data_IF_975980007756
#
_entry.id   IF_975980007756
#
_cell.length_a   1.000
_cell.length_b   1.000
_cell.length_c   1.000
_cell.angle_alpha   90.00
_cell.angle_beta   90.00
_cell.angle_gamma   90.00
#
_symmetry.space_group_name_H-M   'P 1'
#
loop_
_entity.id
_entity.type
_entity.pdbx_description
1 polymer ?
#
# COMPACT_ATOMS: atom_id res chain seq x y z
N UNK A 1 7.69 26.29 -25.15
CA UNK A 1 7.37 27.16 -26.14
C UNK A 1 8.58 28.30 -25.10
N UNK A 2 8.56 29.05 -26.54
CA UNK A 2 9.47 30.37 -26.81
C UNK A 2 8.75 31.18 -25.90
N UNK A 3 9.18 31.97 -24.90
CA UNK A 3 9.10 33.07 -24.37
C UNK A 3 9.09 34.19 -25.31
N UNK A 4 8.73 35.45 -25.13
CA UNK A 4 9.27 36.74 -25.78
C UNK A 4 10.15 37.40 -24.52
N UNK A 5 11.44 38.42 -24.68
CA UNK A 5 11.91 38.46 -24.04
C UNK A 5 11.55 39.02 -22.71
N UNK A 6 10.68 39.65 -22.44
CA UNK A 6 9.69 39.92 -21.17
C UNK A 6 8.99 39.34 -20.60
N UNK A 7 9.48 37.11 -20.62
CA UNK A 7 8.70 36.61 -20.25
C UNK A 7 7.14 36.20 -20.59
N UNK A 8 6.68 37.58 -21.30
CA UNK A 8 4.89 36.96 -21.55
C UNK A 8 5.30 35.51 -22.89
N UNK A 9 4.13 35.11 -22.47
CA UNK A 9 3.48 34.22 -24.07
C UNK A 9 3.87 34.91 -25.22
N UNK A 10 4.14 34.35 -26.27
CA UNK A 10 3.56 34.71 -27.60
C UNK A 10 1.96 34.75 -28.15
N UNK A 11 0.89 36.26 -28.17
CA UNK A 11 -0.08 35.93 -28.01
C UNK A 11 -0.86 35.32 -29.67
N UNK A 12 0.46 34.75 -30.37
CA UNK A 12 -0.17 33.77 -31.54
C UNK A 12 -0.17 32.26 -30.76
N UNK A 13 0.96 31.81 -29.44
CA UNK A 13 0.59 30.56 -28.83
C UNK A 13 -0.49 30.21 -28.23
N UNK A 14 -0.45 31.46 -27.53
CA UNK A 14 -1.92 31.34 -26.80
C UNK A 14 -3.16 31.79 -27.54
N UNK A 15 -3.30 32.07 -28.92
CA UNK A 15 -4.39 31.63 -29.53
C UNK A 15 -4.80 30.74 -30.42
N UNK A 16 -3.48 29.69 -29.89
CA UNK A 16 -3.20 28.30 -30.51
C UNK A 16 -3.00 28.65 -32.32
N UNK A 17 -3.01 29.81 -32.88
CA UNK A 17 -2.42 30.26 -33.99
C UNK A 17 -1.02 29.86 -34.92
N UNK A 18 0.08 29.52 -33.40
CA UNK A 18 1.53 29.73 -33.83
C UNK A 18 1.77 28.38 -34.66
N UNK A 19 2.66 28.65 -36.03
CA UNK A 19 2.73 27.46 -36.33
C UNK A 19 4.09 26.34 -36.34
N UNK A 20 5.22 27.16 -34.94
CA UNK A 20 5.71 26.59 -34.83
C UNK A 20 5.73 25.93 -32.84
N UNK A 21 4.86 26.01 -32.78
CA UNK A 21 4.62 26.02 -31.02
C UNK A 21 3.12 25.57 -30.82
N UNK A 22 3.14 24.48 -30.39
CA UNK A 22 1.41 23.79 -30.06
C UNK A 22 1.27 22.21 -30.06
N UNK A 23 0.37 22.15 -29.52
CA UNK A 23 0.06 20.21 -29.29
C UNK A 23 -0.31 20.13 -30.91
N UNK A 24 -0.82 21.03 -32.10
CA UNK A 24 -0.80 20.32 -33.51
C UNK A 24 0.90 20.06 -34.07
N UNK A 25 1.81 20.27 -33.67
CA UNK A 25 2.97 19.98 -33.85
C UNK A 25 3.78 18.44 -33.07
N UNK A 26 3.61 18.36 -32.14
CA UNK A 26 3.47 17.04 -31.55
C UNK A 26 2.80 15.82 -31.63
N UNK A 27 3.81 15.00 -32.22
CA UNK A 27 3.16 13.91 -32.89
C UNK A 27 2.25 13.35 -32.09
N UNK A 28 1.61 13.43 -31.79
CA UNK A 28 0.64 12.42 -30.95
C UNK A 28 0.56 11.44 -31.50
N UNK A 29 0.16 10.19 -30.90
CA UNK A 29 0.27 8.84 -31.13
C UNK A 29 -1.62 9.03 -31.16
N UNK A 30 -2.07 8.30 -32.13
CA UNK A 30 -3.98 8.45 -32.42
C UNK A 30 -4.61 7.99 -30.98
N UNK A 31 -5.11 8.59 -30.87
CA UNK A 31 -5.89 8.22 -29.35
C UNK A 31 -6.62 7.08 -29.27
N UNK A 32 -6.43 6.04 -28.98
CA UNK A 32 -7.05 5.14 -28.70
C UNK A 32 -8.22 4.56 -28.17
N UNK A 33 -9.09 5.66 -28.13
CA UNK A 33 -10.87 5.75 -27.89
C UNK A 33 -11.30 4.53 -28.54
N UNK A 34 -11.98 3.71 -28.50
CA UNK A 34 -12.62 2.75 -29.12
C UNK A 34 -14.07 3.17 -28.75
N UNK A 35 -14.07 4.47 -29.04
CA UNK A 35 -15.92 4.95 -28.67
C UNK A 35 -17.32 4.10 -29.46
N UNK A 36 -16.94 3.27 -30.61
CA UNK A 36 -17.90 2.68 -31.16
C UNK A 36 -18.45 1.77 -30.52
N UNK A 37 -20.04 1.66 -30.79
CA UNK A 37 -21.11 1.11 -30.30
C UNK A 37 -20.37 -0.47 -30.45
N UNK A 38 -19.94 -0.54 -30.55
CA UNK A 38 -18.98 -2.28 -30.86
C UNK A 38 -17.76 -2.24 -29.88
N UNK A 39 -17.44 -1.47 -29.09
CA UNK A 39 -16.08 -1.66 -27.87
C UNK A 39 -16.62 -2.74 -26.99
N UNK A 40 -15.54 -3.36 -27.12
CA UNK A 40 -16.13 -4.96 -25.74
C UNK A 40 -16.03 -4.68 -24.25
N UNK A 41 -17.16 -4.89 -24.07
CA UNK A 41 -17.22 -4.84 -21.88
C UNK A 41 -16.42 -5.95 -21.87
N UNK A 42 -15.44 -5.73 -20.96
CA UNK A 42 -14.82 -6.64 -20.25
C UNK A 42 -15.45 -6.90 -18.71
N UNK A 43 -15.48 -8.02 -18.20
CA UNK A 43 -16.29 -8.89 -17.58
C UNK A 43 -15.56 -8.98 -16.14
N UNK A 44 -15.42 -8.51 -14.79
CA UNK A 44 -14.30 -8.53 -14.03
C UNK A 44 -15.12 -8.93 -12.76
N UNK A 45 -14.65 -9.63 -11.60
CA UNK A 45 -15.28 -9.77 -10.43
C UNK A 45 -15.26 -8.88 -9.25
N UNK A 46 -15.70 -8.68 -7.87
CA UNK A 46 -15.89 -7.79 -6.92
C UNK A 46 -16.32 -8.63 -5.98
N UNK A 47 -15.43 -8.42 -4.76
CA UNK A 47 -15.95 -8.67 -3.72
C UNK A 47 -17.08 -7.42 -2.97
N UNK A 48 -18.56 -7.64 -3.25
CA UNK A 48 -19.47 -6.70 -2.85
C UNK A 48 -20.19 -7.23 -1.63
N UNK A 49 -20.81 -6.19 -0.65
CA UNK A 49 -22.08 -6.71 0.67
C UNK A 49 -23.15 -7.00 -0.41
N UNK A 50 -23.65 -8.11 -0.49
CA UNK A 50 -24.67 -8.47 -1.46
C UNK A 50 -26.04 -8.56 -0.12
N UNK A 51 -26.78 -8.67 0.12
CA UNK A 51 -28.36 -8.37 0.90
C UNK A 51 -28.85 -9.46 0.02
N UNK A 52 -28.74 -10.74 0.96
CA UNK A 52 -29.46 -12.35 1.10
C UNK A 52 -30.62 -12.36 1.64
N UNK A 53 -31.91 -12.49 1.35
CA UNK A 53 -33.01 -13.03 1.98
C UNK A 53 -33.44 -14.47 2.50
N UNK A 54 -32.68 -14.12 3.68
CA UNK A 54 -33.40 -15.44 4.53
C UNK A 54 -34.37 -16.26 5.07
N UNK A 55 -35.08 -17.14 4.87
CA UNK A 55 -36.54 -17.43 5.65
C UNK A 55 -37.00 -16.65 6.35
N UNK A 56 -38.06 -15.77 6.15
CA UNK A 56 -38.69 -15.25 7.43
C UNK A 56 -38.33 -13.70 6.99
N UNK A 57 -38.46 -13.40 5.91
CA UNK A 57 -38.26 -11.55 6.06
C UNK A 57 -37.12 -10.73 6.68
N UNK A 58 -35.95 -11.66 6.91
CA UNK A 58 -34.79 -11.06 7.10
C UNK A 58 -33.64 -11.38 5.96
N UNK A 59 -33.19 -10.29 5.81
CA UNK A 59 -32.37 -9.36 5.45
C UNK A 59 -30.52 -9.59 5.97
N UNK A 60 -30.03 -10.63 5.33
CA UNK A 60 -28.79 -10.74 6.21
C UNK A 60 -27.45 -9.99 5.06
N UNK A 61 -26.30 -9.45 4.93
CA UNK A 61 -25.90 -8.86 4.34
C UNK A 61 -24.47 -9.47 3.74
N UNK A 62 -23.87 -10.29 3.01
CA UNK A 62 -23.00 -11.40 3.30
C UNK A 62 -22.05 -10.81 1.71
N UNK A 63 -20.48 -10.92 2.09
CA UNK A 63 -19.58 -10.37 1.37
C UNK A 63 -19.71 -11.63 -0.13
N UNK A 64 -20.12 -11.63 -0.91
CA UNK A 64 -20.05 -12.35 -2.01
C UNK A 64 -19.31 -11.72 -3.35
N UNK A 65 -18.96 -13.10 -4.25
CA UNK A 65 -17.87 -12.42 -5.04
C UNK A 65 -19.19 -12.59 -6.26
N UNK A 66 -19.34 -10.92 -6.60
CA UNK A 66 -20.09 -10.54 -7.75
C UNK A 66 -19.15 -10.05 -9.17
N UNK A 67 -20.40 -10.57 -10.23
CA UNK A 67 -19.54 -10.08 -11.57
C UNK A 67 -20.27 -9.07 -11.84
N UNK A 68 -18.87 -8.20 -12.43
CA UNK A 68 -19.65 -6.87 -13.11
C UNK A 68 -18.87 -6.85 -14.36
N UNK A 69 -19.61 -5.83 -15.59
CA UNK A 69 -19.07 -5.43 -16.88
C UNK A 69 -19.12 -4.11 -16.78
N UNK A 70 -18.34 -3.12 -17.55
CA UNK A 70 -17.38 -1.62 -17.38
C UNK A 70 -17.21 -1.83 -18.55
N UNK A 71 -17.41 -0.57 -19.40
CA UNK A 71 -16.25 0.03 -20.65
C UNK A 71 -14.79 0.30 -20.05
N UNK A 72 -13.57 -0.32 -20.24
CA UNK A 72 -12.59 -0.15 -19.29
C UNK A 72 -11.71 1.02 -20.14
N UNK A 73 -11.45 1.75 -19.66
CA UNK A 73 -10.80 2.79 -20.56
C UNK A 73 -9.40 2.38 -21.17
N UNK A 74 -8.96 2.39 -22.51
CA UNK A 74 -7.97 2.03 -23.02
C UNK A 74 -6.93 1.03 -22.42
N UNK A 75 -6.33 2.21 -21.61
CA UNK A 75 -4.77 1.79 -20.77
C UNK A 75 -5.27 0.86 -19.54
N UNK A 76 -6.64 0.92 -18.87
CA UNK A 76 -6.72 -0.63 -18.12
C UNK A 76 -6.94 -1.74 -18.47
N UNK A 77 -7.76 -1.81 -19.86
CA UNK A 77 -8.04 -2.80 -20.67
C UNK A 77 -6.26 -3.74 -21.00
N UNK A 78 -5.65 -2.22 -21.47
CA UNK A 78 -4.18 -3.02 -22.31
C UNK A 78 -3.24 -4.02 -20.52
N UNK A 79 -3.66 -3.00 -19.87
CA UNK A 79 -2.76 -3.79 -17.95
C UNK A 79 -3.63 -4.82 -17.93
N UNK A 80 -4.67 -4.98 -18.07
CA UNK A 80 -5.57 -6.58 -18.00
C UNK A 80 -5.09 -7.48 -18.68
N UNK A 81 -4.92 -7.04 -20.17
CA UNK A 81 -4.43 -7.93 -21.41
C UNK A 81 -2.95 -8.56 -20.98
N UNK A 82 -2.30 -7.49 -20.70
CA UNK A 82 -0.80 -8.34 -20.40
C UNK A 82 -0.57 -9.21 -19.14
N UNK A 83 -1.50 -8.56 -17.88
CA UNK A 83 -1.97 -9.70 -17.07
C UNK A 83 -2.18 -11.26 -17.15
N UNK A 84 -3.12 -11.39 -17.80
CA UNK A 84 -4.00 -12.45 -18.23
C UNK A 84 -3.11 -13.14 -19.28
N UNK A 85 -2.52 -12.76 -20.02
CA UNK A 85 -1.64 -13.22 -21.38
C UNK A 85 -0.25 -13.91 -20.33
N UNK A 86 0.51 -13.45 -19.72
CA UNK A 86 1.42 -13.81 -19.00
C UNK A 86 1.02 -14.86 -17.69
N UNK A 87 0.05 -14.86 -17.47
CA UNK A 87 -0.66 -15.60 -16.41
C UNK A 87 -1.06 -17.17 -17.02
N UNK A 88 -1.67 -16.81 -18.72
CA UNK A 88 -2.18 -18.02 -19.45
C UNK A 88 -0.50 -18.83 -19.40
N UNK A 89 0.56 -18.49 -20.33
CA UNK A 89 1.67 -18.78 -20.45
C UNK A 89 1.99 -19.25 -19.15
N UNK A 90 2.48 -18.79 -18.21
CA UNK A 90 2.99 -19.74 -16.60
C UNK A 90 2.51 -20.88 -16.95
N UNK A 91 0.60 -20.59 -16.70
CA UNK A 91 -0.15 -21.63 -16.53
C UNK A 91 0.01 -23.22 -17.32
N UNK A 92 0.63 -22.53 -18.72
CA UNK A 92 0.86 -23.49 -19.89
C UNK A 92 1.91 -24.14 -20.06
N UNK A 93 3.05 -23.57 -19.63
CA UNK A 93 4.26 -24.07 -18.77
C UNK A 93 5.28 -23.27 -20.10
N UNK A 94 4.50 -21.89 -20.97
CA UNK A 94 5.54 -21.50 -21.88
C UNK A 94 6.29 -20.96 -21.49
N UNK A 95 6.27 -20.18 -20.36
CA UNK A 95 7.20 -19.25 -19.94
C UNK A 95 7.51 -19.36 -18.47
N UNK A 96 8.64 -18.77 -17.77
CA UNK A 96 8.81 -19.34 -16.36
C UNK A 96 8.81 -17.13 -16.33
N UNK A 97 7.93 -16.79 -15.26
CA UNK A 97 8.05 -15.20 -14.73
C UNK A 97 8.29 -15.29 -13.23
N UNK A 98 10.23 -15.25 -13.33
CA UNK A 98 10.49 -14.58 -11.79
C UNK A 98 10.17 -12.97 -11.28
N UNK A 99 10.85 -12.49 -12.35
CA UNK A 99 11.39 -11.18 -11.96
C UNK A 99 10.60 -9.98 -12.65
N UNK A 100 10.38 -8.89 -12.51
CA UNK A 100 9.94 -7.93 -13.59
C UNK A 100 11.04 -8.41 -14.76
N UNK A 101 12.18 -8.22 -14.91
CA UNK A 101 12.74 -8.40 -16.46
C UNK A 101 12.12 -9.52 -17.57
N UNK A 102 12.06 -10.87 -16.46
CA UNK A 102 11.27 -11.75 -17.11
C UNK A 102 9.84 -11.46 -17.64
N UNK A 103 8.89 -10.34 -17.11
CA UNK A 103 8.00 -10.13 -17.59
C UNK A 103 7.72 -9.17 -18.32
N UNK A 104 8.97 -8.07 -18.83
CA UNK A 104 9.15 -7.27 -20.15
C UNK A 104 9.50 -8.24 -20.86
N UNK A 105 11.04 -8.96 -20.75
CA UNK A 105 11.05 -9.78 -22.26
C UNK A 105 10.29 -10.78 -22.26
N UNK A 106 9.32 -11.57 -21.85
CA UNK A 106 8.00 -11.75 -22.01
C UNK A 106 6.92 -11.41 -22.45
N UNK A 107 6.96 -9.90 -22.67
CA UNK A 107 5.94 -8.97 -23.30
C UNK A 107 6.54 -8.69 -24.37
N UNK A 108 7.56 -8.13 -24.51
CA UNK A 108 8.78 -7.42 -25.98
C UNK A 108 8.59 -8.67 -26.78
N UNK A 109 8.72 -9.89 -26.70
CA UNK A 109 9.11 -11.11 -27.21
C UNK A 109 7.44 -11.46 -27.84
N UNK A 110 6.19 -11.67 -26.68
CA UNK A 110 4.96 -12.25 -27.31
C UNK A 110 3.80 -11.10 -27.69
N UNK A 111 4.02 -9.91 -26.68
CA UNK A 111 2.60 -8.91 -26.62
C UNK A 111 3.08 -7.66 -27.82
N UNK A 112 4.27 -7.02 -27.99
CA UNK A 112 4.82 -6.47 -28.69
C UNK A 112 3.62 -5.58 -30.16
N UNK A 113 3.76 -7.21 -30.88
CA UNK A 113 2.53 -7.54 -32.00
C UNK A 113 1.62 -6.83 -31.69
N UNK A 114 0.77 -6.05 -32.21
CA UNK A 114 -0.54 -5.58 -32.36
C UNK A 114 -1.88 -6.84 -32.31
N UNK A 115 -2.96 -6.79 -31.87
CA UNK A 115 -4.02 -7.45 -32.00
C UNK A 115 -5.06 -6.56 -31.73
N UNK A 116 -6.53 -6.93 -32.29
CA UNK A 116 -7.48 -6.39 -32.91
C UNK A 116 -7.95 -4.97 -32.21
N UNK A 117 -7.50 -5.56 -30.87
CA UNK A 117 -7.98 -4.71 -29.87
C UNK A 117 -6.60 -3.18 -29.14
N UNK A 118 -5.32 -3.72 -29.76
CA UNK A 118 -4.38 -2.80 -29.02
C UNK A 118 -3.32 -2.33 -30.63
N UNK A 119 -3.18 -1.54 -30.97
CA UNK A 119 -2.80 -1.38 -32.33
C UNK A 119 -1.03 -1.61 -32.07
N UNK A 120 -0.84 -1.03 -31.08
CA UNK A 120 0.88 -0.97 -30.63
C UNK A 120 0.87 -1.04 -29.26
N UNK A 121 2.30 -1.99 -29.19
CA UNK A 121 2.63 -2.11 -27.40
C UNK A 121 4.12 -1.34 -27.49
N UNK A 122 4.57 -1.05 -26.50
CA UNK A 122 5.92 -0.21 -26.25
C UNK A 122 6.21 -0.89 -25.02
N UNK A 123 7.22 -1.42 -24.42
CA UNK A 123 7.14 -2.00 -23.18
C UNK A 123 8.79 -1.31 -22.76
N UNK A 124 8.54 -0.71 -21.86
CA UNK A 124 10.06 0.18 -21.29
C UNK A 124 10.31 -0.82 -20.06
N UNK A 125 11.63 -1.38 -19.85
CA UNK A 125 12.31 -1.47 -18.30
C UNK A 125 12.73 -0.50 -18.02
N UNK A 126 12.47 -0.44 -16.93
CA UNK A 126 13.10 0.45 -15.52
C UNK A 126 13.95 -0.06 -15.20
N UNK A 127 15.16 -0.17 -15.05
CA UNK A 127 16.09 -0.53 -13.86
C UNK A 127 16.18 -0.76 -12.46
N UNK A 128 16.03 1.25 -12.22
CA UNK A 128 15.57 1.50 -10.98
C UNK A 128 14.14 2.30 -10.96
N UNK A 129 13.48 1.76 -9.55
CA UNK A 129 11.86 2.97 -9.59
C UNK A 129 12.48 3.61 -8.17
N UNK A 130 12.43 4.47 -8.01
CA UNK A 130 12.32 5.34 -6.82
C UNK A 130 11.31 4.81 -6.12
N UNK A 131 11.37 4.20 -5.02
CA UNK A 131 9.96 3.64 -4.28
C UNK A 131 9.98 4.39 -2.95
N UNK A 132 10.97 5.37 -2.93
CA UNK A 132 11.01 6.36 -1.97
C UNK A 132 9.63 7.50 -1.56
N UNK A 133 8.24 7.01 -2.24
CA UNK A 133 7.20 7.71 -2.02
C UNK A 133 6.63 6.74 -0.75
N UNK A 134 7.44 7.16 0.32
CA UNK A 134 6.45 7.14 2.07
C UNK A 134 5.46 7.78 1.62
N UNK A 135 4.41 7.24 1.44
CA UNK A 135 2.78 7.79 1.66
C UNK A 135 2.92 8.89 3.09
N UNK A 136 3.19 9.89 3.43
CA UNK A 136 2.84 10.46 4.36
C UNK A 136 1.46 10.68 4.68
N UNK A 137 0.57 10.49 3.81
CA UNK A 137 -0.97 11.00 3.58
C UNK A 137 -1.86 9.84 2.74
N UNK A 138 -3.10 9.50 3.69
CA UNK A 138 -4.00 8.86 2.94
C UNK A 138 -4.64 9.79 1.96
N UNK A 139 -4.85 9.08 0.76
CA UNK A 139 -5.21 9.95 -0.65
C UNK A 139 -6.83 10.74 -0.28
N UNK A 140 -6.22 11.34 -0.82
CA UNK A 140 -7.88 12.33 -0.66
C UNK A 140 -8.92 11.49 -1.15
N UNK A 141 -10.33 11.57 -0.78
CA UNK A 141 -10.89 10.78 -1.40
C UNK A 141 -11.81 11.52 -2.04
N UNK A 142 -12.41 11.13 -3.26
CA UNK A 142 -13.25 11.59 -4.50
C UNK A 142 -12.39 12.42 -5.07
N UNK A 143 -11.39 12.42 -5.52
CA UNK A 143 -9.98 13.44 -6.00
C UNK A 143 -10.60 13.28 -7.42
N UNK A 144 -11.77 12.60 -8.12
CA UNK A 144 -11.81 12.55 -9.61
C UNK A 144 -13.10 14.28 -9.73
N UNK A 145 -13.59 14.65 -8.23
CA UNK A 145 -14.53 15.94 -8.55
C UNK A 145 -13.80 17.12 -8.32
N UNK A 146 -12.80 16.68 -7.52
CA UNK A 146 -11.64 18.20 -7.68
C UNK A 146 -11.26 18.54 -8.61
N UNK A 147 -11.02 19.70 -9.44
CA UNK A 147 -10.97 19.90 -10.14
C UNK A 147 -9.15 21.00 -10.07
N UNK A 148 -9.08 21.21 -8.63
CA UNK A 148 -8.05 22.24 -8.27
C UNK A 148 -7.38 21.95 -6.96
N UNK A 149 -6.13 21.41 -6.98
CA UNK A 149 -5.54 20.97 -5.80
C UNK A 149 -4.46 22.12 -5.24
N UNK A 150 -4.60 22.49 -4.16
CA UNK A 150 -2.92 23.26 -3.72
C UNK A 150 -2.55 23.44 -2.59
N UNK A 151 -1.51 23.13 -2.06
CA UNK A 151 -0.63 23.37 -1.11
C UNK A 151 -1.35 24.87 -0.62
N UNK A 152 -1.68 23.96 0.93
CA UNK A 152 -1.89 25.56 1.86
C UNK A 152 -0.28 26.19 2.83
N UNK A 153 -0.56 27.04 3.43
CA UNK A 153 0.81 28.18 3.41
C UNK A 153 1.14 27.05 4.82
N UNK A 154 0.37 26.19 5.71
CA UNK A 154 0.27 25.38 6.62
C UNK A 154 0.37 23.76 6.03
N UNK A 155 1.45 23.93 4.65
CA UNK A 155 1.07 22.48 3.88
C UNK A 155 1.83 21.04 4.94
N UNK A 156 2.94 21.96 5.56
CA UNK A 156 3.41 21.29 6.82
C UNK A 156 3.19 20.50 8.03
N UNK A 157 1.22 20.55 8.10
CA UNK A 157 0.60 20.31 8.96
C UNK A 157 -0.46 19.26 8.16
N UNK A 158 0.04 19.30 7.10
CA UNK A 158 -1.16 18.13 5.98
C UNK A 158 -2.06 19.03 5.74
N UNK A 159 -2.57 20.42 5.16
CA UNK A 159 -3.00 20.97 5.07
C UNK A 159 -3.18 21.21 3.32
N UNK A 160 -4.07 21.63 2.69
CA UNK A 160 -4.55 21.74 1.14
C UNK A 160 -5.39 22.55 0.80
N UNK A 161 -5.81 23.50 -0.51
CA UNK A 161 -6.79 23.89 -0.17
C UNK A 161 -7.34 23.56 -1.41
N UNK A 162 -8.40 22.47 -1.36
CA UNK A 162 -9.37 22.22 -2.82
C UNK A 162 -10.46 22.82 -3.43
N UNK A 163 -10.58 22.71 -4.63
CA UNK A 163 -11.67 23.50 -5.63
C UNK A 163 -12.86 22.47 -6.25
N UNK A 164 -13.62 22.22 -6.75
CA UNK A 164 -14.64 21.39 -7.49
C UNK A 164 -14.43 21.77 -8.94
N UNK A 165 -13.96 23.36 -9.34
CA UNK A 165 -14.01 24.23 -10.35
C UNK A 165 -13.02 24.66 -10.35
N UNK A 166 -12.31 24.90 -11.90
CA UNK A 166 -11.00 25.28 -12.44
C UNK A 166 -11.31 26.65 -12.80
N UNK A 167 -10.79 27.69 -11.97
CA UNK A 167 -10.76 29.06 -12.96
C UNK A 167 -8.91 29.23 -13.85
N UNK A 168 -9.40 29.47 -15.06
CA UNK A 168 -7.98 30.56 -15.70
C UNK A 168 -8.34 31.74 -15.94
N UNK A 169 -8.79 32.94 -14.90
CA UNK A 169 -8.79 34.45 -15.43
C UNK A 169 -7.24 34.58 -15.14
N UNK A 170 -6.78 36.34 -15.47
CA UNK A 170 -5.81 36.51 -15.21
C UNK A 170 -4.88 36.12 -14.11
N UNK A 171 -5.69 36.84 -13.01
CA UNK A 171 -5.58 36.30 -11.61
C UNK A 171 -5.21 34.61 -10.94
N UNK A 172 -5.68 33.88 -11.40
CA UNK A 172 -5.34 32.51 -11.20
C UNK A 172 -3.78 32.10 -12.14
N UNK A 173 -3.92 32.69 -13.31
CA UNK A 173 -3.02 32.30 -14.03
C UNK A 173 -1.48 32.83 -13.93
N UNK A 174 -1.83 33.65 -12.89
CA UNK A 174 -0.53 34.49 -12.27
C UNK A 174 -0.19 34.28 -10.62
N UNK A 175 -1.14 33.14 -10.15
CA UNK A 175 -0.93 32.88 -9.46
C UNK A 175 -1.38 33.09 -8.10
N UNK A 176 -2.61 34.02 -8.30
CA UNK A 176 -2.92 35.08 -7.55
C UNK A 176 -4.88 34.89 -7.51
N UNK A 177 -4.87 33.30 -6.88
CA UNK A 177 -5.56 32.89 -6.79
C UNK A 177 -6.81 33.22 -5.64
N UNK A 178 -6.32 34.20 -4.61
CA UNK A 178 -7.19 34.44 -3.73
C UNK A 178 -8.02 35.77 -4.02
N UNK A 179 -7.33 36.14 -5.68
CA UNK A 179 -8.23 37.54 -6.27
C UNK A 179 -8.56 37.03 -7.63
N UNK A 180 -9.00 35.60 -6.98
CA UNK A 180 -9.64 34.68 -8.42
C UNK A 180 -11.40 36.16 -8.96
N UNK A 181 -10.93 36.26 -10.36
CA UNK A 181 -12.25 37.11 -10.71
C UNK A 181 -13.69 36.58 -11.01
N UNK A 182 -13.71 35.12 -10.51
CA UNK A 182 -14.53 33.85 -10.97
C UNK A 182 -14.78 33.25 -9.78
N UNK A 183 -14.60 33.67 -8.25
CA UNK A 183 -14.54 33.32 -7.37
C UNK A 183 -15.75 32.61 -7.14
N UNK A 184 -17.38 33.69 -7.11
CA UNK A 184 -18.49 33.07 -7.34
C UNK A 184 -18.99 32.39 -8.13
N UNK A 185 -18.31 31.75 -8.97
CA UNK A 185 -18.71 30.78 -10.49
C UNK A 185 -18.03 29.50 -9.97
N UNK A 186 -16.80 29.72 -9.56
CA UNK A 186 -15.96 28.46 -9.07
C UNK A 186 -16.05 27.83 -8.01
N UNK A 187 -16.69 28.80 -6.97
CA UNK A 187 -16.71 28.40 -5.36
C UNK A 187 -15.47 29.00 -4.81
N UNK A 188 -15.47 29.04 -3.69
CA UNK A 188 -14.24 29.15 -3.18
C UNK A 188 -13.52 28.17 -3.10
N UNK A 189 -12.16 28.19 -2.29
CA UNK A 189 -11.23 27.35 -1.91
C UNK A 189 -11.57 26.80 -0.45
N UNK A 190 -11.85 25.72 -0.51
CA UNK A 190 -11.80 24.76 0.99
C UNK A 190 -11.03 23.95 1.04
N UNK A 191 -10.20 24.37 2.83
CA UNK A 191 -9.24 23.70 3.83
C UNK A 191 -9.56 22.29 4.10
N UNK A 192 -8.64 21.59 3.28
CA UNK A 192 -8.77 19.95 3.24
C UNK A 192 -7.97 19.77 4.00
N UNK A 193 -7.94 18.88 5.21
CA UNK A 193 -6.80 17.94 6.28
C UNK A 193 -6.50 17.15 5.80
N UNK A 194 -5.07 16.43 5.55
CA UNK A 194 -4.99 15.21 4.66
C UNK A 194 -4.80 14.66 6.00
N UNK A 195 -5.88 13.49 5.78
CA UNK A 195 -5.02 12.40 6.78
C UNK A 195 -4.34 12.03 6.83
N UNK A 196 -2.82 11.66 7.68
CA UNK A 196 -2.00 11.05 7.63
C UNK A 196 -1.81 9.61 7.31
N UNK A 197 -1.27 8.81 6.36
CA UNK A 197 -1.10 7.42 6.53
C UNK A 197 -0.25 6.51 7.62
N UNK A 198 -1.02 6.57 8.54
CA UNK A 198 -0.18 5.83 9.49
C UNK A 198 0.34 4.69 8.84
N UNK A 199 1.13 4.58 8.14
CA UNK A 199 1.86 3.22 7.83
C UNK A 199 2.76 2.57 9.47
N UNK A 200 2.33 1.77 9.60
CA UNK A 200 3.23 0.92 11.09
C UNK A 200 4.23 1.10 9.92
N UNK A 201 5.34 1.81 9.68
CA UNK A 201 6.66 1.50 9.95
C UNK A 201 6.46 0.94 11.53
N UNK A 202 7.28 -0.36 11.48
CA UNK A 202 7.04 -0.48 12.63
C UNK A 202 7.56 0.11 14.18
N UNK A 203 6.98 1.38 14.65
CA UNK A 203 6.72 2.19 15.84
C UNK A 203 5.60 1.26 16.28
N UNK A 204 5.82 0.19 16.79
CA UNK A 204 5.09 0.05 18.80
C UNK A 204 4.00 0.87 18.81
N UNK A 205 2.71 1.41 18.08
CA UNK A 205 1.45 1.56 18.49
C UNK A 205 1.37 0.71 19.54
N UNK A 206 2.17 0.10 20.86
CA UNK A 206 1.28 -0.01 22.12
C UNK A 206 -0.05 0.54 22.12
N UNK A 207 -0.91 0.70 21.12
CA UNK A 207 -2.18 0.31 21.91
C UNK A 207 -2.60 -0.79 22.80
N UNK A 208 -2.15 -0.73 24.10
CA UNK A 208 -1.86 -1.38 25.05
C UNK A 208 -3.00 -2.16 25.76
N UNK A 209 -3.49 -2.88 24.77
CA UNK A 209 -4.65 -4.24 24.70
C UNK A 209 -3.34 -5.41 25.71
N UNK A 210 -2.78 -4.88 26.79
CA UNK A 210 -2.43 -5.78 27.44
C UNK A 210 -2.98 -7.12 27.50
N UNK A 211 -2.46 -7.92 26.26
CA UNK A 211 -2.69 -9.20 26.55
C UNK A 211 -2.44 -10.41 26.84
N UNK A 212 -2.74 -11.09 28.01
CA UNK A 212 -2.07 -11.47 28.65
C UNK A 212 -1.62 -12.97 27.82
N UNK A 213 -0.44 -12.84 27.99
CA UNK A 213 0.39 -14.35 27.31
C UNK A 213 -0.36 -15.72 27.78
N UNK A 214 -1.18 -15.96 28.72
CA UNK A 214 -2.11 -16.73 29.28
C UNK A 214 -3.39 -16.94 28.55
N UNK A 215 -3.79 -16.25 27.72
CA UNK A 215 -4.72 -16.16 26.32
C UNK A 215 -4.24 -16.26 25.15
N UNK A 216 -3.33 -16.28 24.98
CA UNK A 216 -2.30 -16.80 23.93
C UNK A 216 -1.94 -17.99 23.50
N UNK A 217 -2.01 -18.51 24.75
CA UNK A 217 -1.25 -19.79 24.63
C UNK A 217 -1.97 -21.17 25.07
N UNK A 218 -2.40 -22.02 24.22
CA UNK A 218 -3.21 -23.18 23.68
C UNK A 218 -2.55 -24.26 23.74
N UNK A 219 -2.92 -26.10 24.73
CA UNK A 219 -2.34 -27.16 24.21
C UNK A 219 -2.31 -27.34 22.56
N UNK A 220 -1.44 -27.96 22.45
CA UNK A 220 -1.15 -28.38 21.17
C UNK A 220 -0.83 -27.22 20.05
N UNK A 221 -0.75 -25.77 20.62
CA UNK A 221 -0.18 -24.58 19.49
C UNK A 221 1.58 -24.84 19.71
N UNK A 222 1.75 -24.18 18.23
CA UNK A 222 3.33 -24.35 17.89
C UNK A 222 3.44 -22.55 17.97
N UNK A 223 4.67 -22.44 18.98
CA UNK A 223 5.08 -21.37 19.20
C UNK A 223 6.69 -21.24 18.66
N UNK A 224 7.58 -20.42 18.10
CA UNK A 224 8.44 -19.96 17.61
C UNK A 224 9.37 -19.29 19.01
N UNK A 225 10.05 -20.18 19.58
CA UNK A 225 11.06 -19.41 21.16
C UNK A 225 11.89 -18.85 19.85
N UNK A 226 12.36 -17.37 19.92
CA UNK A 226 13.82 -17.22 19.86
C UNK A 226 14.98 -17.37 21.04
N UNK A 227 16.30 -17.77 20.25
CA UNK A 227 17.05 -18.37 20.65
C UNK A 227 18.48 -17.30 20.45
N UNK A 228 19.46 -16.91 21.38
CA UNK A 228 20.83 -16.87 21.29
C UNK A 228 21.66 -17.82 21.40
N UNK A 229 20.87 -18.62 20.33
CA UNK A 229 21.97 -19.84 20.29
C UNK A 229 22.66 -19.54 18.67
N UNK A 230 24.00 -20.15 18.77
CA UNK A 230 24.54 -19.68 17.30
C UNK A 230 24.35 -20.50 16.13
N UNK A 231 23.27 -22.07 16.77
CA UNK A 231 23.49 -22.68 15.19
C UNK A 231 21.56 -22.30 14.84
N UNK A 232 20.92 -21.99 15.80
CA UNK A 232 19.76 -21.59 15.64
C UNK A 232 19.04 -20.01 15.51
N UNK A 233 18.35 -19.41 14.79
CA UNK A 233 17.53 -18.30 15.10
C UNK A 233 16.35 -18.78 16.07
N UNK A 234 15.95 -19.87 15.86
CA UNK A 234 14.40 -20.02 16.51
C UNK A 234 13.98 -21.15 16.81
N UNK A 235 13.46 -21.77 18.24
CA UNK A 235 13.17 -23.06 18.43
C UNK A 235 11.62 -23.34 18.46
N UNK A 236 11.10 -23.87 17.58
CA UNK A 236 9.57 -24.47 17.56
C UNK A 236 9.62 -25.18 18.48
N UNK A 237 8.45 -24.89 19.28
CA UNK A 237 7.79 -25.60 21.02
C UNK A 237 6.60 -25.93 20.57
N UNK A 238 5.74 -27.01 20.37
CA UNK A 238 4.92 -27.43 20.70
C UNK A 238 4.35 -27.74 22.22
N UNK A 239 3.37 -26.55 22.42
CA UNK A 239 2.56 -26.36 23.90
C UNK A 239 2.16 -27.62 23.89
N UNK A 240 2.33 -28.22 25.27
CA UNK A 240 1.68 -29.74 26.19
C UNK A 240 0.92 -29.50 27.39
N UNK A 241 1.79 -28.16 27.88
CA UNK A 241 0.97 -27.58 29.05
C UNK A 241 0.47 -26.11 28.42
N UNK A 242 -0.75 -25.75 28.92
CA UNK A 242 -1.10 -24.53 29.25
C UNK A 242 -0.36 -23.96 30.59
N UNK A 243 -0.78 -22.27 31.18
CA UNK A 243 -0.42 -21.74 31.77
C UNK A 243 -0.24 -22.64 33.18
N UNK A 244 0.96 -22.45 34.00
CA UNK A 244 0.65 -22.83 35.49
C UNK A 244 1.67 -22.28 36.07
N UNK A 245 1.38 -22.29 37.41
CA UNK A 245 2.61 -21.68 38.44
C UNK A 245 3.36 -22.75 39.11
N UNK A 246 4.79 -22.46 39.09
CA UNK A 246 5.39 -23.90 39.76
C UNK A 246 5.65 -23.76 41.37
N UNK A 247 5.24 -24.61 41.78
CA UNK A 247 4.94 -25.37 42.88
C UNK A 247 6.62 -25.28 43.66
N UNK A 248 7.22 -25.73 42.75
CA UNK A 248 8.80 -26.00 43.48
C UNK A 248 10.09 -25.71 42.35
N UNK A 249 11.02 -25.54 42.40
CA UNK A 249 11.79 -24.93 41.72
C UNK A 249 12.44 -26.32 40.93
N UNK A 250 12.53 -25.92 39.63
CA UNK A 250 12.18 -26.62 38.61
C UNK A 250 13.44 -26.30 37.66
N UNK A 251 13.99 -27.45 37.51
CA UNK A 251 15.34 -27.06 35.94
C UNK A 251 14.75 -27.65 34.96
N UNK A 252 14.61 -26.88 33.48
CA UNK A 252 14.76 -27.38 32.37
C UNK A 252 15.37 -27.87 31.81
N UNK A 253 15.27 -28.70 30.29
CA UNK A 253 16.02 -29.37 29.62
C UNK A 253 17.25 -28.53 28.82
N UNK A 254 16.86 -27.16 29.41
CA UNK A 254 17.98 -25.99 28.33
C UNK A 254 18.83 -25.77 30.16
N UNK A 255 18.81 -26.45 31.36
CA UNK A 255 19.44 -26.06 32.87
C UNK A 255 19.05 -24.79 33.15
N UNK A 256 18.12 -24.18 32.54
CA UNK A 256 17.17 -22.82 33.02
C UNK A 256 16.41 -23.68 34.45
N UNK A 257 16.74 -22.94 35.20
CA UNK A 257 16.84 -23.10 37.16
C UNK A 257 15.33 -22.06 37.07
N UNK A 258 14.26 -22.54 37.48
CA UNK A 258 13.14 -21.66 37.43
C UNK A 258 12.37 -21.91 39.11
N UNK A 259 12.34 -20.58 39.87
CA UNK A 259 12.20 -20.96 41.43
C UNK A 259 10.45 -21.72 41.32
N UNK A 260 9.97 -21.65 42.38
CA UNK A 260 8.76 -22.15 42.11
C UNK A 260 7.96 -20.55 42.91
N UNK A 261 6.53 -20.52 42.47
CA UNK A 261 6.09 -19.11 42.05
C UNK A 261 6.05 -18.74 40.78
N UNK A 262 7.00 -19.35 40.26
CA UNK A 262 6.95 -18.23 38.91
C UNK A 262 5.71 -19.32 37.71
N UNK A 263 5.52 -18.18 36.88
CA UNK A 263 4.43 -18.73 35.84
C UNK A 263 4.96 -19.13 34.77
N UNK A 264 4.66 -20.29 34.59
CA UNK A 264 5.32 -20.84 32.85
C UNK A 264 3.99 -21.54 32.10
N UNK A 265 4.45 -21.39 31.29
CA UNK A 265 4.28 -22.68 29.95
C UNK A 265 4.93 -23.49 29.64
N UNK A 266 4.99 -25.04 29.57
CA UNK A 266 5.83 -25.98 29.00
C UNK A 266 5.45 -27.02 27.73
N UNK A 267 6.25 -27.05 26.81
CA UNK A 267 6.04 -27.41 25.41
C UNK A 267 7.44 -28.39 25.38
N UNK A 268 7.43 -29.51 24.20
CA UNK A 268 8.23 -30.27 24.14
C UNK A 268 8.95 -29.68 22.43
N UNK A 269 9.76 -29.43 22.52
CA UNK A 269 10.72 -28.75 21.24
C UNK A 269 10.94 -29.76 20.19
N UNK A 270 11.55 -29.40 18.68
CA UNK A 270 11.36 -30.33 17.49
C UNK A 270 12.36 -31.08 17.51
N UNK A 271 13.08 -30.93 18.50
CA UNK A 271 14.36 -31.44 19.25
C UNK A 271 14.17 -32.24 20.05
N UNK A 272 12.91 -32.44 20.95
CA UNK A 272 12.55 -33.35 21.95
C UNK A 272 12.84 -32.84 23.27
N UNK A 273 13.45 -31.50 23.22
CA UNK A 273 13.85 -31.30 24.94
C UNK A 273 12.20 -30.57 25.05
N UNK A 274 12.11 -30.50 26.58
CA UNK A 274 10.94 -30.10 27.66
C UNK A 274 11.45 -28.92 27.70
N UNK A 275 10.62 -28.13 27.73
CA UNK A 275 11.49 -26.58 28.25
C UNK A 275 9.63 -26.45 28.85
N UNK A 276 10.32 -25.30 29.46
CA UNK A 276 9.55 -24.31 30.79
C UNK A 276 9.70 -22.76 30.77
N UNK A 277 8.71 -22.36 29.70
CA UNK A 277 9.07 -20.78 29.43
C UNK A 277 7.67 -19.85 30.63
N UNK A 278 8.95 -19.64 31.05
CA UNK A 278 8.60 -18.19 31.93
C UNK A 278 7.85 -16.79 31.31
N UNK A 279 6.71 -16.46 31.91
CA UNK A 279 5.93 -15.53 31.33
C UNK A 279 6.06 -14.04 32.38
N UNK A 280 7.25 -13.10 31.57
CA UNK A 280 6.98 -11.71 32.04
C UNK A 280 6.55 -11.26 31.72
N UNK A 281 5.60 -10.32 32.34
CA UNK A 281 4.90 -8.93 31.90
C UNK A 281 5.87 -7.93 30.82
N UNK A 282 5.57 -8.58 29.42
CA UNK A 282 6.52 -7.79 28.73
C UNK A 282 6.53 -6.29 28.40
N UNK A 283 7.35 -5.36 29.46
CA UNK A 283 7.42 -4.33 29.63
C UNK A 283 8.52 -3.41 28.78
N UNK A 284 7.91 -3.12 27.11
CA UNK A 284 8.64 -2.88 26.08
C UNK A 284 9.86 -1.73 26.81
N UNK A 285 10.67 -1.78 27.56
CA UNK A 285 11.89 -1.01 27.77
C UNK A 285 13.01 -2.33 27.49
N UNK A 286 13.62 -1.93 26.38
CA UNK A 286 14.98 -2.13 26.15
C UNK A 286 15.98 -1.36 27.13
N UNK A 287 15.96 -2.39 28.33
CA UNK A 287 17.25 -1.63 29.47
C UNK A 287 18.44 -1.29 28.58
N UNK A 288 18.62 -0.23 28.47
CA UNK A 288 19.85 0.75 28.60
C UNK A 288 20.47 0.43 29.54
N UNK A 289 21.56 -0.48 29.30
CA UNK A 289 22.45 -0.80 30.26
C UNK A 289 23.58 0.51 30.40
N UNK A 290 23.45 1.56 31.23
CA UNK A 290 24.11 2.36 31.39
C UNK A 290 25.34 1.54 31.84
N UNK A 291 26.69 1.92 31.64
CA UNK A 291 27.47 1.30 32.18
C UNK A 291 28.36 2.81 32.90
N UNK A 292 27.68 2.89 34.20
CA UNK A 292 28.73 3.97 35.03
C UNK A 292 29.74 3.54 35.84
N UNK A 293 30.93 3.00 35.36
CA UNK A 293 31.80 2.70 35.99
C UNK A 293 32.42 4.23 36.50
N UNK A 294 32.19 4.59 37.18
CA UNK A 294 33.25 5.76 37.79
C UNK A 294 33.22 5.48 39.53
N UNK A 295 34.27 6.02 40.30
CA UNK A 295 35.03 5.26 41.70
C UNK A 295 35.01 4.39 42.30
N UNK A 296 36.48 3.67 42.37
CA UNK A 296 37.42 3.18 43.36
C UNK A 296 38.95 4.49 43.41
N UNK A 297 39.04 5.26 44.10
CA UNK A 297 39.76 5.34 45.30
C UNK A 297 41.16 4.54 45.17
N UNK A 298 41.96 4.74 44.91
CA UNK A 298 43.18 5.41 45.34
C UNK A 298 44.37 5.56 44.55
#
# INVERSE_FOLDING_TARGET
>A
MRKNVDGSHNLQCLKRNCSDCGVKILNFLPCELDVSDTAEFVKWKKFENVSVNVKGNKTIKKLMLVKKESQVGPQDAAGGIIKRQADCAILRGQTQIRTAKDLYEYANSFLTQPRSHCKRRIFRYAETIHRDNRLSFKPVPSIRSLHQVRASRDSAKGLINISELSCFCVNCCHHMYDQCSNSIKTGGYTEWEMKREYRADAQENEENEQVSLQELVSVGQLVALYTDDDEEEYYMLKVEKSMETLRIDTTDSWGSLLPAGTPVFRGITSKGHLISVKTSTINGQGTNKNMNENEKRS
#
